data_IF_573010491046
#
_entry.id   IF_573010491046
#
_cell.length_a   1.000
_cell.length_b   1.000
_cell.length_c   1.000
_cell.angle_alpha   90.00
_cell.angle_beta   90.00
_cell.angle_gamma   90.00
#
_symmetry.space_group_name_H-M   'P 1'
#
loop_
_entity.id
_entity.type
_entity.pdbx_description
1 polymer ?
#
# COMPACT_ATOMS: atom_id res chain seq x y z
N UNK A 1 14.84 22.74 7.84
CA UNK A 1 13.59 22.13 8.10
C UNK A 1 13.48 20.91 6.62
N UNK A 2 14.07 19.38 7.27
CA UNK A 2 14.13 18.27 6.14
C UNK A 2 12.60 17.89 5.81
N UNK A 3 11.81 18.09 5.05
CA UNK A 3 10.45 17.76 4.97
C UNK A 3 10.63 16.19 5.25
N UNK A 4 10.04 15.66 6.45
CA UNK A 4 10.30 14.59 6.57
C UNK A 4 8.98 13.74 5.87
N UNK A 5 8.66 14.65 5.37
CA UNK A 5 7.41 13.60 4.85
C UNK A 5 7.77 13.20 3.11
N UNK A 6 8.10 12.37 2.72
CA UNK A 6 7.56 12.06 1.81
C UNK A 6 6.45 12.13 0.81
N UNK A 7 7.04 12.45 -0.46
CA UNK A 7 5.60 12.12 -1.10
C UNK A 7 4.94 11.39 -1.28
N UNK A 8 3.20 11.39 -0.91
CA UNK A 8 2.65 10.33 -0.89
C UNK A 8 2.72 9.56 -1.83
N UNK A 9 2.97 10.25 -3.53
CA UNK A 9 2.88 9.18 -4.31
C UNK A 9 4.31 8.17 -4.37
N UNK A 10 5.43 8.19 -3.72
CA UNK A 10 6.59 7.66 -2.95
C UNK A 10 6.01 6.72 -2.14
N UNK A 11 5.05 6.48 -1.16
CA UNK A 11 5.07 5.71 -0.03
C UNK A 11 3.67 4.23 -0.84
N UNK A 12 4.47 3.30 -1.05
CA UNK A 12 4.28 1.94 -1.47
C UNK A 12 3.69 1.20 -0.44
N UNK A 13 2.42 1.14 -0.75
CA UNK A 13 1.45 0.63 0.30
C UNK A 13 1.36 -1.00 -0.66
N UNK A 14 1.94 -2.03 0.24
CA UNK A 14 1.54 -3.85 -0.28
C UNK A 14 0.38 -4.03 1.28
N UNK A 15 -0.67 -4.89 0.54
CA UNK A 15 -1.75 -5.33 1.10
C UNK A 15 -2.05 -7.01 0.77
N UNK A 16 -1.58 -8.00 1.68
CA UNK A 16 -1.65 -9.04 1.25
C UNK A 16 -2.76 -9.76 2.07
N UNK A 17 -3.05 -10.86 1.93
CA UNK A 17 -4.13 -11.89 2.50
C UNK A 17 -5.63 -11.49 2.22
N UNK A 18 -5.84 -10.39 1.27
CA UNK A 18 -7.40 -10.35 0.82
C UNK A 18 -7.86 -9.08 1.68
N UNK A 19 -7.14 -8.28 2.10
CA UNK A 19 -7.84 -7.44 2.78
C UNK A 19 -9.02 -6.50 2.22
N UNK A 20 -9.98 -6.33 3.17
CA UNK A 20 -11.57 -5.96 2.21
C UNK A 20 -11.31 -4.36 1.67
N UNK A 21 -11.74 -4.28 0.67
CA UNK A 21 -11.58 -3.34 -0.78
C UNK A 21 -11.90 -1.44 -0.17
N UNK A 22 -12.47 -1.66 1.38
CA UNK A 22 -12.62 -0.66 2.00
C UNK A 22 -10.98 0.13 2.31
N UNK A 23 -10.20 -0.84 2.46
CA UNK A 23 -8.94 -0.46 3.12
C UNK A 23 -8.35 0.01 2.18
N UNK A 24 -8.09 -0.12 0.70
CA UNK A 24 -7.91 0.30 -0.59
C UNK A 24 -8.63 1.77 -0.41
N UNK A 25 -9.58 1.72 -0.51
CA UNK A 25 -10.53 3.19 -0.78
C UNK A 25 -10.45 4.09 0.48
N UNK A 26 -9.99 3.58 1.68
CA UNK A 26 -9.17 4.55 2.38
C UNK A 26 -8.15 5.38 1.87
N UNK A 27 -7.49 4.49 1.58
CA UNK A 27 -5.97 4.94 1.04
C UNK A 27 -5.65 5.90 0.41
N UNK A 28 -6.53 5.21 -1.09
CA UNK A 28 -6.88 6.48 -2.24
C UNK A 28 -7.52 7.75 -1.59
N UNK A 29 -8.45 7.56 -1.28
CA UNK A 29 -9.15 8.37 -0.59
C UNK A 29 -8.36 10.01 0.73
N UNK A 30 -7.41 9.07 1.15
CA UNK A 30 -5.84 9.88 1.94
C UNK A 30 -5.32 10.54 0.92
N UNK A 31 -5.47 9.82 -0.32
CA UNK A 31 -4.19 10.56 -1.42
C UNK A 31 -3.15 9.61 -1.78
N UNK A 32 -3.41 8.11 -1.29
CA UNK A 32 -2.11 7.68 -1.60
C UNK A 32 -2.77 6.43 -3.33
N UNK A 33 -2.13 6.96 -4.20
CA UNK A 33 -1.83 6.14 -5.29
C UNK A 33 -1.34 5.15 -5.43
N UNK A 34 -0.22 4.63 -4.77
CA UNK A 34 0.87 3.69 -5.04
C UNK A 34 0.16 2.63 -4.11
N UNK A 35 -0.81 1.77 -4.16
CA UNK A 35 -1.26 0.89 -3.08
C UNK A 35 -1.09 -0.36 -4.42
N UNK A 36 -0.54 -1.74 -3.66
CA UNK A 36 -0.26 -2.84 -4.57
C UNK A 36 -1.01 -3.83 -3.86
N UNK A 37 -2.42 -4.57 -3.79
CA UNK A 37 -3.06 -5.48 -3.45
C UNK A 37 -3.28 -6.90 -4.12
N UNK A 38 -2.87 -7.91 -3.09
CA UNK A 38 -2.88 -9.67 -3.25
C UNK A 38 -4.00 -10.14 -2.68
N UNK A 39 -4.86 -11.03 -3.21
CA UNK A 39 -5.60 -11.40 -2.76
C UNK A 39 -5.30 -12.91 -2.14
N UNK A 40 -3.72 -13.34 -2.24
CA UNK A 40 -3.31 -14.70 -1.21
C UNK A 40 -2.37 -13.76 -0.79
N UNK A 41 -1.94 -15.07 0.29
CA UNK A 41 -0.23 -14.70 0.67
C UNK A 41 0.36 -14.34 -0.18
N UNK A 42 1.32 -13.99 -0.46
CA UNK A 42 2.50 -13.32 -1.01
C UNK A 42 3.62 -14.46 -0.28
N UNK A 43 3.75 -15.58 -1.57
CA UNK A 43 5.13 -16.61 -1.14
C UNK A 43 6.02 -16.30 -0.56
N UNK A 44 7.07 -16.81 0.12
CA UNK A 44 8.01 -16.29 1.01
C UNK A 44 9.22 -15.66 -0.01
N UNK A 45 9.49 -15.87 -1.04
CA UNK A 45 10.48 -15.97 -2.29
C UNK A 45 10.12 -14.11 -2.66
N UNK A 46 8.56 -14.18 -2.76
CA UNK A 46 8.25 -12.41 -2.98
C UNK A 46 8.32 -11.44 -2.23
N UNK A 47 8.54 -11.91 -0.75
CA UNK A 47 8.57 -10.65 0.21
C UNK A 47 10.18 -10.45 0.56
N UNK A 48 11.19 -10.70 -0.36
CA UNK A 48 12.27 -10.30 -0.10
C UNK A 48 12.78 -9.36 -0.64
#
# INVERSE_FOLDING_TARGET
>A
MAKVSLEKDKIKFLLVEGVHQKAIDSLRAAGYTNIEFHKGALDSEQLK
#
